data_IF_305199760323
#
_entry.id   IF_305199760323
#
_cell.length_a   1.000
_cell.length_b   1.000
_cell.length_c   1.000
_cell.angle_alpha   90.00
_cell.angle_beta   90.00
_cell.angle_gamma   90.00
#
_symmetry.space_group_name_H-M   'P 1'
#
loop_
_entity.id
_entity.type
_entity.pdbx_description
1 polymer ?
#
# COMPACT_ATOMS: atom_id res chain seq x y z
N UNK A 1 13.94 -16.16 10.58
CA UNK A 1 14.84 -15.47 9.46
C UNK A 1 16.25 -14.76 9.96
N UNK A 2 17.28 -15.28 10.36
CA UNK A 2 18.43 -14.89 11.16
C UNK A 2 19.42 -14.40 9.75
N UNK A 3 19.31 -12.84 9.80
CA UNK A 3 19.76 -12.29 9.18
C UNK A 3 21.44 -12.24 9.42
N UNK A 4 22.50 -13.35 8.60
CA UNK A 4 23.60 -12.89 8.51
C UNK A 4 24.04 -11.26 7.93
N UNK A 5 24.20 -10.46 8.43
CA UNK A 5 24.77 -9.18 8.32
C UNK A 5 26.58 -9.51 7.82
N UNK A 6 26.58 -9.10 6.31
CA UNK A 6 28.13 -9.15 6.37
C UNK A 6 28.90 -8.29 6.99
N UNK A 7 28.90 -8.80 8.22
CA UNK A 7 30.33 -7.63 9.76
C UNK A 7 31.05 -8.69 10.16
N UNK A 8 31.23 -9.98 9.44
CA UNK A 8 32.41 -10.57 10.29
C UNK A 8 33.46 -10.73 9.34
N UNK A 9 34.62 -10.64 10.53
CA UNK A 9 35.90 -11.12 8.97
C UNK A 9 35.93 -12.12 8.06
N UNK A 10 36.09 -11.46 7.17
CA UNK A 10 36.38 -13.00 6.09
C UNK A 10 37.57 -13.36 5.75
N UNK A 11 37.23 -14.86 6.26
CA UNK A 11 38.31 -15.61 6.75
C UNK A 11 38.46 -16.93 5.77
N UNK A 12 37.87 -17.09 4.61
CA UNK A 12 37.71 -17.61 3.48
C UNK A 12 37.18 -17.45 2.03
N UNK A 13 37.26 -18.18 0.92
CA UNK A 13 36.79 -17.55 -0.30
C UNK A 13 35.37 -18.12 0.13
N UNK A 14 34.70 -18.79 0.24
CA UNK A 14 33.10 -19.46 0.57
C UNK A 14 32.98 -18.00 1.16
N UNK A 15 33.24 -17.28 2.52
CA UNK A 15 32.63 -16.05 3.07
C UNK A 15 32.66 -14.76 2.05
N UNK A 16 33.53 -14.94 0.84
CA UNK A 16 33.15 -13.62 -0.01
C UNK A 16 32.29 -13.92 -0.62
N UNK A 17 31.99 -15.16 -0.95
CA UNK A 17 31.19 -15.47 -2.25
C UNK A 17 29.70 -15.08 -1.60
N UNK A 18 29.92 -15.78 -0.28
CA UNK A 18 28.63 -15.44 0.32
C UNK A 18 28.04 -14.16 0.53
N UNK A 19 28.96 -13.39 1.08
CA UNK A 19 29.16 -11.35 1.28
C UNK A 19 28.73 -10.75 -0.25
N UNK A 20 29.48 -11.42 -1.26
CA UNK A 20 28.74 -11.18 -2.62
C UNK A 20 27.17 -11.55 -3.16
N UNK A 21 27.07 -12.65 -2.99
CA UNK A 21 25.54 -12.76 -3.20
C UNK A 21 24.83 -12.14 -2.20
N UNK A 22 24.91 -12.09 -1.28
CA UNK A 22 23.93 -11.16 -0.02
C UNK A 22 24.36 -9.54 -0.49
N UNK A 23 25.38 -9.50 -1.17
CA UNK A 23 25.24 -7.79 -1.42
C UNK A 23 24.53 -7.46 -2.92
N UNK A 24 24.96 -8.58 -3.79
CA UNK A 24 24.16 -8.93 -5.24
C UNK A 24 22.29 -8.91 -4.97
N UNK A 25 22.12 -9.52 -3.86
CA UNK A 25 20.34 -9.49 -4.03
C UNK A 25 19.95 -8.04 -3.26
N UNK A 26 20.85 -7.11 -2.20
CA UNK A 26 20.44 -6.21 -2.03
C UNK A 26 20.27 -5.49 -3.10
N UNK A 27 21.66 -5.14 -4.15
CA UNK A 27 21.49 -4.38 -5.20
C UNK A 27 20.18 -4.30 -5.97
N UNK A 28 20.13 -5.24 -6.02
CA UNK A 28 18.59 -6.03 -7.09
C UNK A 28 17.27 -5.05 -6.58
N UNK A 29 17.44 -5.85 -5.42
CA UNK A 29 16.22 -5.18 -4.39
C UNK A 29 16.41 -3.53 -4.89
N UNK A 30 17.16 -2.53 -4.29
CA UNK A 30 17.57 -1.22 -4.95
C UNK A 30 16.80 -0.90 -6.02
N UNK A 31 17.80 -1.77 -7.20
CA UNK A 31 17.18 -1.26 -8.53
C UNK A 31 15.57 -1.37 -8.53
N UNK A 32 15.34 -2.58 -8.40
CA UNK A 32 13.75 -2.76 -8.03
C UNK A 32 13.24 -2.08 -7.60
N UNK A 33 13.23 -1.04 -6.59
CA UNK A 33 12.70 -0.12 -5.96
C UNK A 33 12.43 1.01 -6.71
N UNK A 34 13.74 1.81 -7.04
CA UNK A 34 14.36 2.36 -7.79
C UNK A 34 12.79 2.60 -8.85
N UNK A 35 13.24 1.67 -10.05
CA UNK A 35 12.44 1.20 -11.22
C UNK A 35 10.68 1.76 -10.83
N UNK A 36 10.33 1.40 -9.90
CA UNK A 36 9.11 1.24 -9.29
C UNK A 36 8.68 2.72 -8.63
N UNK A 37 9.77 3.59 -8.40
CA UNK A 37 9.64 4.69 -8.24
C UNK A 37 9.57 5.50 -9.64
N UNK A 38 10.24 5.36 -10.70
CA UNK A 38 10.85 6.21 -11.33
C UNK A 38 9.42 5.62 -12.42
N UNK A 39 9.36 4.96 -12.58
CA UNK A 39 8.15 4.36 -13.16
C UNK A 39 6.65 5.09 -12.51
N UNK A 40 6.18 4.96 -11.46
CA UNK A 40 5.16 5.56 -10.23
C UNK A 40 5.14 7.42 -10.30
N UNK A 41 6.21 7.88 -10.24
CA UNK A 41 6.39 9.28 -10.30
C UNK A 41 6.01 10.00 -11.83
N UNK A 42 4.76 10.59 -11.37
CA UNK A 42 4.59 11.54 -12.64
C UNK A 42 3.93 12.87 -12.08
N UNK A 43 3.54 13.95 -13.21
CA UNK A 43 3.38 15.03 -13.39
C UNK A 43 1.50 15.02 -13.00
N UNK A 44 1.21 16.22 -11.98
CA UNK A 44 -0.38 15.84 -11.90
C UNK A 44 -0.85 17.58 -11.47
N UNK A 45 -1.31 18.48 -12.50
CA UNK A 45 -1.67 19.46 -11.97
C UNK A 45 -0.85 20.60 -11.75
N UNK A 46 0.62 20.53 -11.90
CA UNK A 46 2.32 20.63 -10.97
C UNK A 46 2.25 20.11 -10.06
N UNK A 47 1.63 19.38 -9.52
CA UNK A 47 1.94 18.72 -8.45
C UNK A 47 2.97 17.03 -8.58
N UNK A 48 3.91 16.99 -8.02
CA UNK A 48 4.46 15.70 -8.13
C UNK A 48 3.78 14.97 -7.46
N UNK A 49 3.57 13.91 -8.32
CA UNK A 49 2.68 12.77 -7.42
C UNK A 49 2.98 11.26 -7.83
N UNK A 50 3.43 10.08 -7.02
CA UNK A 50 3.49 9.05 -6.53
C UNK A 50 2.21 8.16 -7.39
N UNK A 51 2.66 7.16 -8.13
CA UNK A 51 1.24 6.23 -8.49
C UNK A 51 1.37 4.75 -8.58
N UNK A 52 0.67 4.27 -7.40
CA UNK A 52 1.12 2.37 -7.55
C UNK A 52 -0.76 1.67 -7.70
N UNK A 53 -0.75 0.74 -9.02
CA UNK A 53 -1.91 0.31 -9.33
C UNK A 53 -1.69 -1.18 -9.08
N UNK A 54 -2.45 -1.73 -7.32
CA UNK A 54 -2.89 -2.81 -7.18
C UNK A 54 -4.17 -3.51 -8.19
N UNK A 55 -3.50 -4.84 -8.85
CA UNK A 55 -4.43 -5.62 -9.21
C UNK A 55 -5.15 -6.73 -7.82
N UNK A 56 -5.90 -6.41 -7.64
CA UNK A 56 -6.93 -7.95 -6.91
C UNK A 56 -7.55 -8.45 -7.97
N UNK A 57 -6.94 -9.81 -8.02
CA UNK A 57 -7.53 -10.61 -8.57
C UNK A 57 -9.19 -11.61 -7.90
N UNK A 58 -10.14 -11.51 -8.77
CA UNK A 58 -11.79 -11.66 -8.39
C UNK A 58 -12.03 -12.31 -7.12
N UNK A 59 -11.27 -13.30 -7.48
CA UNK A 59 -11.26 -14.54 -6.87
C UNK A 59 -10.77 -14.71 -5.24
N UNK A 60 -10.23 -13.50 -5.03
CA UNK A 60 -9.87 -12.88 -3.42
C UNK A 60 -11.24 -12.49 -2.84
N UNK A 61 -12.42 -12.34 -3.53
CA UNK A 61 -13.33 -11.73 -2.94
C UNK A 61 -14.15 -13.24 -2.45
N UNK A 62 -14.02 -14.60 -3.22
CA UNK A 62 -14.86 -15.41 -3.10
C UNK A 62 -13.69 -16.58 -2.15
N UNK A 63 -12.56 -16.34 -2.10
CA UNK A 63 -11.72 -17.02 -1.59
C UNK A 63 -11.69 -16.95 -0.04
N UNK A 64 -11.88 -16.14 0.34
CA UNK A 64 -11.57 -15.28 1.87
C UNK A 64 -12.88 -15.27 2.83
N UNK A 65 -12.56 -15.27 4.23
CA UNK A 65 -13.88 -15.42 4.82
C UNK A 65 -13.64 -14.57 5.88
N UNK A 66 -14.79 -13.95 6.56
CA UNK A 66 -15.21 -12.47 7.03
C UNK A 66 -13.94 -11.95 8.31
N UNK A 67 -13.37 -10.92 8.02
CA UNK A 67 -12.38 -10.35 9.07
C UNK A 67 -10.99 -10.72 8.02
N UNK A 68 -10.60 -11.38 7.31
CA UNK A 68 -9.75 -11.57 6.77
C UNK A 68 -9.29 -10.57 5.59
N UNK A 69 -7.73 -10.48 5.73
CA UNK A 69 -7.51 -9.21 5.16
C UNK A 69 -6.70 -9.44 3.34
N UNK A 70 -6.79 -8.55 2.94
CA UNK A 70 -6.04 -8.84 1.61
C UNK A 70 -4.86 -8.21 1.05
N UNK A 71 -3.49 -7.92 1.30
CA UNK A 71 -2.43 -6.96 0.95
C UNK A 71 -1.38 -7.32 -0.26
N UNK A 72 -1.45 -5.79 -0.63
CA UNK A 72 -0.57 -5.77 -1.60
C UNK A 72 0.79 -5.76 -0.81
N UNK A 73 1.93 -5.95 -2.27
CA UNK A 73 3.46 -5.78 -1.78
C UNK A 73 3.63 -4.72 -1.77
N UNK A 74 4.80 -4.44 -0.23
CA UNK A 74 4.91 -2.87 0.48
C UNK A 74 5.96 -2.47 -0.98
N UNK A 75 5.78 -0.94 -0.95
CA UNK A 75 6.47 -0.13 -1.74
C UNK A 75 6.99 1.13 -1.14
N UNK A 76 7.87 1.90 -2.02
CA UNK A 76 8.50 3.02 -1.48
C UNK A 76 7.84 4.21 -2.16
N UNK A 77 7.18 5.08 -1.70
CA UNK A 77 6.46 6.08 -2.66
C UNK A 77 7.55 7.34 -3.15
N UNK A 78 8.71 7.22 -2.39
CA UNK A 78 10.15 7.86 -2.40
C UNK A 78 11.68 7.04 -2.55
N UNK A 79 12.58 7.78 -3.31
CA UNK A 79 14.08 6.85 -3.15
C UNK A 79 14.52 7.22 -1.27
N UNK A 80 14.23 6.25 -0.74
CA UNK A 80 14.88 6.28 1.05
C UNK A 80 13.58 7.08 1.33
N UNK A 81 12.07 7.22 0.91
CA UNK A 81 10.98 8.12 1.78
C UNK A 81 10.02 6.80 2.42
N UNK A 82 9.08 7.13 2.94
CA UNK A 82 7.78 6.36 3.14
C UNK A 82 7.79 4.47 2.87
N UNK A 83 7.75 3.88 3.11
CA UNK A 83 7.14 2.47 2.70
C UNK A 83 5.62 2.32 3.14
N UNK A 84 5.14 2.06 2.10
CA UNK A 84 3.41 1.89 2.10
C UNK A 84 2.97 0.60 1.51
N UNK A 85 1.48 0.11 2.11
CA UNK A 85 1.20 -0.84 1.33
C UNK A 85 -0.24 -0.32 1.34
N UNK A 86 -0.77 -1.15 0.49
CA UNK A 86 -2.62 -1.09 0.38
C UNK A 86 -3.30 -2.52 0.92
N UNK A 87 -4.75 -2.49 1.52
CA UNK A 87 -4.91 -3.28 2.09
C UNK A 87 -6.80 -3.40 1.69
N UNK A 88 -7.49 -4.78 1.90
CA UNK A 88 -8.66 -4.39 2.05
C UNK A 88 -9.55 -5.71 2.45
N UNK A 89 -10.34 -5.78 3.55
CA UNK A 89 -11.18 -7.10 3.35
C UNK A 89 -12.08 -7.33 2.44
N UNK A 90 -11.90 -8.39 1.64
CA UNK A 90 -13.06 -8.93 0.80
C UNK A 90 -13.95 -9.27 0.83
N UNK A 91 -14.30 -9.64 2.15
CA UNK A 91 -16.15 -9.98 2.60
C UNK A 91 -16.18 -8.81 3.79
N UNK A 92 -15.59 -8.01 4.21
CA UNK A 92 -15.96 -6.84 5.28
C UNK A 92 -15.20 -7.18 6.41
N UNK A 93 -14.79 -6.18 7.56
CA UNK A 93 -14.32 -6.66 8.75
C UNK A 93 -14.84 -7.64 10.22
N UNK A 94 -14.31 -8.51 10.32
CA UNK A 94 -15.18 -9.19 11.85
C UNK A 94 -16.43 -8.45 12.73
N UNK A 95 -15.67 -6.74 12.36
CA UNK A 95 -16.64 -6.40 13.46
C UNK A 95 -17.26 -5.11 12.84
N UNK A 96 -17.32 -5.26 11.93
CA UNK A 96 -18.46 -4.36 10.87
C UNK A 96 -20.08 -4.78 10.84
N UNK A 97 -20.42 -3.77 10.79
CA UNK A 97 -21.87 -3.75 10.88
C UNK A 97 -22.82 -4.28 9.65
N UNK A 98 -23.23 -4.70 9.40
CA UNK A 98 -24.03 -5.85 8.33
C UNK A 98 -24.35 -4.65 7.27
N UNK A 99 -24.66 -3.63 7.15
CA UNK A 99 -24.36 -2.39 6.51
C UNK A 99 -23.28 -2.22 6.00
N UNK A 100 -22.31 -1.96 6.45
CA UNK A 100 -20.77 -1.87 5.91
C UNK A 100 -20.29 -3.05 5.01
N UNK A 101 -20.82 -4.72 5.04
CA UNK A 101 -19.78 -5.51 4.74
C UNK A 101 -20.54 -5.55 3.16
N UNK A 102 -21.73 -4.75 2.88
CA UNK A 102 -22.33 -4.66 1.29
C UNK A 102 -21.51 -3.63 0.28
N UNK A 103 -20.28 -2.96 0.85
CA UNK A 103 -19.54 -1.84 0.53
C UNK A 103 -17.88 -2.74 0.52
N UNK A 104 -17.36 -2.67 -0.71
CA UNK A 104 -15.68 -2.70 -1.25
C UNK A 104 -15.12 -1.54 0.23
N UNK A 105 -14.23 -2.00 0.60
CA UNK A 105 -13.08 -1.24 1.50
C UNK A 105 -11.95 -1.15 0.90
N UNK A 106 -11.49 -0.15 1.44
CA UNK A 106 -10.11 0.05 0.52
C UNK A 106 -9.14 0.68 2.25
N UNK A 107 -7.79 0.65 2.56
CA UNK A 107 -6.71 1.10 3.58
C UNK A 107 -5.80 1.29 2.95
N UNK A 108 -4.75 2.33 2.84
CA UNK A 108 -3.41 2.82 2.98
C UNK A 108 -2.41 2.00 4.25
N UNK A 109 -1.70 1.61 4.89
CA UNK A 109 -0.92 1.81 5.68
C UNK A 109 1.08 2.05 5.59
N UNK A 110 1.29 2.14 6.44
CA UNK A 110 3.01 2.46 6.45
C UNK A 110 3.25 1.70 7.66
N UNK A 111 4.23 1.07 6.58
CA UNK A 111 5.02 -0.39 6.93
C UNK A 111 6.84 0.46 7.28
N UNK A 112 7.32 -0.50 8.39
CA UNK A 112 8.45 0.52 8.54
C UNK A 112 9.64 0.06 7.45
N UNK A 113 10.29 1.27 7.20
CA UNK A 113 11.24 1.67 6.56
C UNK A 113 12.36 1.63 6.88
N UNK A 114 13.71 1.36 5.97
CA UNK A 114 14.92 1.62 6.57
C UNK A 114 15.24 2.94 7.07
N UNK A 115 14.47 3.70 6.37
CA UNK A 115 14.97 5.45 6.34
C UNK A 115 14.06 6.17 7.26
N UNK A 116 13.23 5.33 8.15
CA UNK A 116 12.48 6.11 8.93
C UNK A 116 12.84 7.34 9.78
N UNK A 117 14.07 6.67 10.50
CA UNK A 117 14.82 7.47 11.37
C UNK A 117 14.88 9.12 10.26
N UNK A 118 15.18 9.37 9.43
CA UNK A 118 15.48 10.28 8.87
C UNK A 118 14.23 11.12 8.16
N UNK A 119 13.07 10.38 8.22
CA UNK A 119 11.90 10.71 7.55
C UNK A 119 10.68 11.75 8.89
N UNK A 120 10.26 13.18 8.97
CA UNK A 120 9.02 13.65 9.55
C UNK A 120 8.14 12.28 10.11
N UNK A 121 7.28 12.85 10.79
CA UNK A 121 6.61 11.93 11.44
C UNK A 121 5.47 12.78 12.29
N UNK A 122 4.26 12.53 12.48
CA UNK A 122 3.58 11.72 11.43
C UNK A 122 3.27 12.00 10.20
N UNK A 123 3.25 10.89 9.31
CA UNK A 123 3.15 10.95 8.18
C UNK A 123 1.68 11.91 7.40
N UNK A 124 1.93 12.63 6.56
CA UNK A 124 1.49 14.32 6.69
C UNK A 124 0.75 14.13 4.95
N UNK A 125 1.59 13.43 4.31
CA UNK A 125 1.12 13.65 2.68
C UNK A 125 -0.51 13.33 2.13
N UNK A 126 -1.29 14.21 1.60
CA UNK A 126 -2.51 13.70 0.73
C UNK A 126 -2.01 12.64 0.01
N UNK A 127 -3.41 11.52 0.34
CA UNK A 127 -3.31 10.47 -0.70
C UNK A 127 -4.82 10.48 -1.22
N UNK A 128 -5.09 9.60 -2.83
CA UNK A 128 -6.40 9.61 -3.25
C UNK A 128 -5.91 7.56 -3.11
N UNK A 129 -7.35 7.36 -2.62
CA UNK A 129 -7.63 5.63 -2.80
C UNK A 129 -9.06 6.00 -4.13
N UNK A 130 -8.21 4.80 -4.92
CA UNK A 130 -9.41 5.37 -6.60
C UNK A 130 -9.12 3.38 -7.00
N UNK A 131 -10.63 3.06 -6.78
CA UNK A 131 -11.06 1.77 -7.65
C UNK A 131 -11.61 2.58 -9.50
N UNK A 132 -10.29 1.61 -10.18
CA UNK A 132 -10.13 2.34 -11.48
C UNK A 132 -11.68 1.23 -12.42
N UNK A 133 -12.20 2.15 -13.26
CA UNK A 133 -12.88 1.89 -14.43
C UNK A 133 -12.03 1.61 -15.76
N UNK A 134 -11.89 0.01 -15.64
CA UNK A 134 -10.76 -0.18 -16.74
C UNK A 134 -11.57 -0.37 -18.33
N UNK A 135 -12.57 0.71 -18.72
CA UNK A 135 -13.09 1.04 -19.74
C UNK A 135 -11.86 1.80 -20.59
N UNK A 136 -11.96 2.15 -22.00
CA UNK A 136 -10.60 2.20 -22.32
C UNK A 136 -11.58 4.18 -22.52
N UNK A 137 -12.86 3.88 -23.18
CA UNK A 137 -13.02 5.59 -23.47
C UNK A 137 -14.09 6.01 -22.18
N UNK A 138 -14.03 7.34 -21.72
CA UNK A 138 -14.87 7.83 -20.94
C UNK A 138 -15.11 6.83 -19.41
N UNK A 139 -13.69 6.86 -18.65
CA UNK A 139 -13.64 5.87 -17.51
C UNK A 139 -14.12 6.77 -16.16
N UNK A 140 -15.49 5.90 -15.57
CA UNK A 140 -15.80 6.85 -13.96
C UNK A 140 -15.08 5.86 -13.07
N UNK A 141 -13.64 6.38 -13.04
CA UNK A 141 -12.90 6.04 -11.60
C UNK A 141 -13.94 6.63 -10.34
N UNK A 142 -13.91 5.78 -9.19
CA UNK A 142 -14.47 6.22 -7.96
C UNK A 142 -13.08 6.04 -6.97
N UNK A 143 -13.48 7.34 -6.13
CA UNK A 143 -12.05 8.14 -5.69
C UNK A 143 -12.30 8.61 -4.40
N UNK A 144 -11.55 8.42 -3.54
CA UNK A 144 -11.68 8.61 -1.90
C UNK A 144 -10.22 9.18 -1.87
N UNK A 145 -10.56 10.68 -1.47
CA UNK A 145 -9.17 11.62 -0.98
C UNK A 145 -8.95 11.51 0.88
N UNK A 146 -7.83 11.07 1.17
CA UNK A 146 -7.33 11.43 2.38
C UNK A 146 -6.24 12.05 2.90
N UNK A 147 -7.08 12.92 3.79
CA UNK A 147 -5.68 13.59 4.80
C UNK A 147 -5.65 12.93 5.92
N UNK A 148 -4.29 12.85 5.86
CA UNK A 148 -4.11 11.97 7.26
C UNK A 148 -3.98 12.87 8.70
N UNK A 149 -4.19 14.20 8.51
CA UNK A 149 -4.22 15.04 9.50
C UNK A 149 -5.80 15.14 9.98
N UNK A 150 -6.75 15.16 8.84
CA UNK A 150 -8.12 15.39 9.56
C UNK A 150 -8.61 13.63 9.60
N UNK A 151 -8.97 13.15 8.47
CA UNK A 151 -9.15 11.73 7.96
C UNK A 151 -8.69 9.93 9.04
N UNK A 152 -7.57 10.39 9.37
CA UNK A 152 -7.24 9.34 10.33
C UNK A 152 -6.97 9.55 12.16
N UNK A 153 -6.87 11.06 12.07
CA UNK A 153 -6.87 11.16 13.48
C UNK A 153 -8.08 11.52 14.46
N UNK A 154 -9.09 11.46 13.55
CA UNK A 154 -10.24 11.91 14.58
C UNK A 154 -11.60 10.75 14.91
N UNK A 155 -10.93 9.71 14.24
CA UNK A 155 -11.89 8.57 14.88
C UNK A 155 -11.16 7.94 16.05
N UNK A 156 -12.03 8.49 17.54
CA UNK A 156 -11.64 8.05 18.70
C UNK A 156 -11.65 6.54 19.08
N UNK A 157 -10.35 5.97 18.03
CA UNK A 157 -10.10 4.73 18.89
C UNK A 157 -8.33 4.57 18.13
N UNK A 158 -7.81 3.45 18.17
CA UNK A 158 -6.38 3.20 17.43
C UNK A 158 -5.94 3.41 16.33
N UNK A 159 -6.87 4.37 15.91
CA UNK A 159 -6.63 4.86 14.01
C UNK A 159 -5.40 6.03 14.39
N UNK A 160 -5.24 6.66 15.57
CA UNK A 160 -4.54 8.11 15.32
C UNK A 160 -2.98 7.56 15.30
N UNK A 161 -2.78 6.13 15.34
CA UNK A 161 -1.48 5.93 15.49
C UNK A 161 -1.22 5.21 13.92
N UNK A 162 -1.75 5.18 12.97
CA UNK A 162 -2.05 4.61 11.79
C UNK A 162 -0.87 5.26 11.20
N UNK A 163 -0.14 6.35 11.09
CA UNK A 163 0.46 7.44 10.65
C UNK A 163 1.71 7.92 11.83
N UNK A 164 1.86 7.11 12.61
CA UNK A 164 2.97 7.93 13.74
C UNK A 164 4.18 6.09 12.89
N UNK A 165 5.62 6.55 13.52
CA UNK A 165 6.35 6.32 13.28
C UNK A 165 6.11 4.71 13.63
N UNK A 166 6.00 3.34 12.52
CA UNK A 166 6.53 2.02 12.84
C UNK A 166 7.57 1.83 14.30
N UNK A 167 6.95 1.52 15.05
CA UNK A 167 7.43 0.73 16.04
C UNK A 167 8.19 -1.24 15.81
N UNK A 168 6.86 -1.17 15.48
CA UNK A 168 7.26 -3.07 14.69
C UNK A 168 7.59 -3.14 12.78
N UNK A 169 7.77 -3.70 12.62
CA UNK A 169 8.13 -4.55 11.32
C UNK A 169 6.17 -4.22 10.37
N UNK A 170 5.86 -4.82 11.51
CA UNK A 170 4.03 -4.63 10.65
C UNK A 170 3.30 -3.75 12.01
N UNK A 171 3.08 -2.44 11.98
CA UNK A 171 1.86 -1.84 12.47
C UNK A 171 0.77 -2.24 12.18
N UNK A 172 0.46 -4.03 12.34
CA UNK A 172 0.01 -4.68 11.02
C UNK A 172 -2.13 -5.01 11.69
N UNK A 173 -2.06 -3.72 12.04
CA UNK A 173 -3.51 -3.35 11.64
C UNK A 173 -3.89 -2.05 11.41
N UNK A 174 -3.07 -0.79 12.07
CA UNK A 174 -3.44 0.27 11.74
C UNK A 174 -3.27 1.28 10.15
N UNK A 175 -4.23 0.90 9.48
CA UNK A 175 -4.78 1.65 8.29
C UNK A 175 -5.60 2.43 8.23
N UNK A 176 -5.52 3.91 7.41
CA UNK A 176 -6.45 4.68 6.81
C UNK A 176 -7.03 4.46 5.16
N UNK A 177 -8.39 4.53 5.38
CA UNK A 177 -9.29 5.11 4.55
C UNK A 177 -10.40 4.71 4.43
N UNK A 178 -11.17 4.20 3.33
CA UNK A 178 -12.83 3.99 3.80
C UNK A 178 -13.54 2.54 3.65
N UNK A 179 -14.52 2.51 4.47
CA UNK A 179 -15.30 1.38 4.61
C UNK A 179 -16.35 1.42 3.93
N UNK A 180 -16.53 2.18 2.73
CA UNK A 180 -17.41 2.67 1.75
C UNK A 180 -17.30 3.32 0.74
N UNK A 181 -15.92 2.83 -0.13
CA UNK A 181 -15.48 3.20 -1.39
C UNK A 181 -16.55 3.04 -2.44
N UNK A 182 -17.54 1.66 -3.00
CA UNK A 182 -18.45 1.86 -3.51
C UNK A 182 -18.92 0.32 -3.18
N UNK A 183 -20.52 0.14 -3.41
CA UNK A 183 -21.32 -0.88 -3.20
C UNK A 183 -20.85 -2.02 -4.04
N UNK A 184 -20.71 -3.30 -3.58
CA UNK A 184 -20.28 -4.52 -4.01
C UNK A 184 -21.29 -4.70 -5.14
N UNK A 185 -22.74 -4.63 -5.40
CA UNK A 185 -23.39 -4.75 -6.60
C UNK A 185 -22.83 -4.07 -7.40
N UNK A 186 -21.88 -2.53 -7.23
CA UNK A 186 -22.01 -1.26 -8.21
C UNK A 186 -20.63 -1.81 -9.35
N UNK A 187 -20.01 -2.92 -8.81
CA UNK A 187 -18.35 -3.18 -9.13
C UNK A 187 -19.28 -3.95 -10.37
N UNK A 188 -20.28 -4.54 -10.92
CA UNK A 188 -20.35 -5.46 -11.84
C UNK A 188 -20.98 -4.29 -12.72
N UNK A 189 -21.75 -3.03 -12.19
CA UNK A 189 -22.35 -2.13 -13.32
C UNK A 189 -21.40 -1.48 -14.28
N UNK A 190 -20.48 -1.64 -14.60
CA UNK A 190 -18.90 -1.30 -15.46
C UNK A 190 -17.99 -2.35 -15.68
N UNK A 191 -16.99 -1.50 -16.32
CA UNK A 191 -15.48 -2.43 -16.25
C UNK A 191 -14.55 -2.14 -14.85
N UNK A 192 -15.16 -2.31 -13.71
CA UNK A 192 -14.13 -2.06 -12.76
C UNK A 192 -14.04 -3.42 -12.69
N UNK A 193 -14.54 -5.01 -12.96
CA UNK A 193 -13.62 -5.82 -13.23
C UNK A 193 -13.15 -6.11 -15.23
N UNK A 194 -12.37 -6.27 -15.09
CA UNK A 194 -11.50 -6.69 -16.31
C UNK A 194 -10.71 -7.83 -16.37
N UNK A 195 -10.46 -8.70 -17.02
CA UNK A 195 -10.01 -10.15 -17.06
C UNK A 195 -9.86 -10.59 -15.58
N UNK A 196 -10.93 -10.75 -15.14
CA UNK A 196 -10.96 -11.50 -13.39
C UNK A 196 -9.92 -10.50 -12.79
N UNK A 197 -9.47 -9.44 -12.62
CA UNK A 197 -9.20 -8.40 -11.20
C UNK A 197 -9.90 -7.21 -11.70
N UNK A 198 -10.34 -6.80 -10.40
CA UNK A 198 -10.12 -5.12 -9.94
C UNK A 198 -8.87 -4.52 -9.72
N UNK A 199 -8.53 -2.98 -10.02
CA UNK A 199 -7.23 -2.79 -9.86
C UNK A 199 -8.08 -1.03 -9.42
N UNK A 200 -6.84 -1.14 -7.90
CA UNK A 200 -6.98 -0.17 -6.99
C UNK A 200 -5.86 0.94 -7.40
N UNK A 201 -6.13 2.13 -7.38
CA UNK A 201 -4.82 3.28 -7.67
C UNK A 201 -4.66 3.63 -6.36
N UNK A 202 -3.32 4.19 -5.94
CA UNK A 202 -3.06 5.25 -4.91
C UNK A 202 -2.34 6.22 -5.62
N UNK A 203 -2.90 7.43 -5.27
CA UNK A 203 -1.92 8.63 -5.22
C UNK A 203 -1.36 9.18 -4.81
N UNK A 204 -0.03 9.43 -4.72
CA UNK A 204 0.50 10.16 -2.84
C UNK A 204 0.79 11.42 -3.94
N UNK A 205 0.38 12.73 -3.49
CA UNK A 205 0.63 14.04 -3.46
C UNK A 205 2.33 14.48 -2.37
N UNK A 206 3.43 14.66 -3.44
CA UNK A 206 4.39 14.71 -2.66
C UNK A 206 5.09 16.30 -3.06
N UNK A 207 5.03 17.10 -1.74
CA UNK A 207 5.69 18.35 -1.84
C UNK A 207 6.90 18.76 -2.02
#
# INVERSE_FOLDING_TARGET
MTGSSCSASLKSVEDLAQCLQYLSVGLQDLSSRFNQFAEGTHLHDSDRVFVHDWRVPLETMENYTLGDQYTSKRFYISPGGYRMFLTMYPTGEATESSVLLQYVNIFAGIARGVNDNYLSWPFVLKYQLILLDQTEDDPVDVEYAVDPRRSCLQSGGNVGHAFTKPVTPFNGGLKCGTRILMKREEIFTRNYIKDNHLVFRLKVFLA
#
